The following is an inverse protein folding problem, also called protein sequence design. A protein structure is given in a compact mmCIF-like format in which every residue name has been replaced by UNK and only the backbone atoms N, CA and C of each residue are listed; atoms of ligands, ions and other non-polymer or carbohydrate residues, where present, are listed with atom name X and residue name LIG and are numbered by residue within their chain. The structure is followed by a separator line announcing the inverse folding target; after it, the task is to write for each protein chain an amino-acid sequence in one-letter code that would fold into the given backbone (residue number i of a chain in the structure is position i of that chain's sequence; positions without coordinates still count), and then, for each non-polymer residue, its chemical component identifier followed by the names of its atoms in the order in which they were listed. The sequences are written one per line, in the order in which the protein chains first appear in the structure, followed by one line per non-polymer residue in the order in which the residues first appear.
data_IF_259957291136
#
_entry.id   IF_259957291136
#
_cell.length_a   1.000
_cell.length_b   1.000
_cell.length_c   1.000
_cell.angle_alpha   90.00
_cell.angle_beta   90.00
_cell.angle_gamma   90.00
#
_symmetry.space_group_name_H-M   'P 1'
#
loop_
_entity.id
_entity.type
_entity.pdbx_description
1 polymer ?
#
# COMPACT_ATOMS: atom_id res chain seq x y z
N UNK A 1 -4.77 16.43 4.91
CA UNK A 1 -3.20 15.55 4.44
C UNK A 1 -3.90 14.48 3.45
N UNK A 2 -3.55 13.79 2.56
CA UNK A 2 -4.01 13.65 1.75
C UNK A 2 -2.66 12.03 1.63
N UNK A 3 -3.07 10.59 1.87
CA UNK A 3 -2.40 9.93 1.49
C UNK A 3 -2.73 8.61 0.38
N UNK A 4 -2.17 8.27 0.00
CA UNK A 4 -2.27 6.97 -1.47
C UNK A 4 -1.26 5.89 -1.07
N UNK A 5 -1.68 4.42 -1.29
CA UNK A 5 -0.69 3.63 -1.56
C UNK A 5 -1.19 3.28 -3.47
N UNK A 6 -0.19 2.92 -4.14
CA UNK A 6 0.55 2.06 -5.11
C UNK A 6 0.69 0.61 -5.60
N UNK A 7 1.48 -0.18 -5.81
CA UNK A 7 1.46 -0.99 -6.35
C UNK A 7 1.75 -0.56 -8.00
N UNK A 8 3.18 -0.65 -8.29
CA UNK A 8 3.84 0.06 -9.55
C UNK A 8 4.01 -0.77 -10.75
N UNK A 9 3.90 -1.76 -10.22
CA UNK A 9 4.25 -3.51 -10.91
C UNK A 9 5.49 -2.88 -12.06
N UNK A 10 6.58 -2.83 -11.42
CA UNK A 10 7.99 -1.75 -11.66
C UNK A 10 7.98 -0.68 -11.98
N UNK A 11 8.61 0.27 -11.33
CA UNK A 11 8.95 2.07 -11.04
C UNK A 11 9.00 2.39 -12.23
N UNK A 12 10.55 1.61 -12.22
CA UNK A 12 11.19 1.72 -14.22
C UNK A 12 10.10 2.22 -15.02
N UNK A 13 9.65 1.34 -14.87
CA UNK A 13 8.40 1.54 -16.68
C UNK A 13 7.32 2.37 -15.68
N UNK A 14 6.58 2.57 -15.05
CA UNK A 14 5.31 3.31 -14.31
C UNK A 14 5.78 4.66 -13.68
N UNK A 15 7.07 4.87 -13.62
CA UNK A 15 7.79 6.41 -13.49
C UNK A 15 6.91 7.83 -13.83
N UNK A 16 6.83 7.65 -15.59
CA UNK A 16 6.18 8.56 -16.41
C UNK A 16 4.66 8.49 -15.77
N UNK A 17 3.52 7.78 -15.92
CA UNK A 17 2.79 7.69 -14.82
C UNK A 17 2.50 7.73 -13.13
N UNK A 18 3.13 7.55 -12.68
CA UNK A 18 3.53 8.58 -11.31
C UNK A 18 3.76 9.55 -11.44
N UNK A 19 4.89 10.50 -12.14
CA UNK A 19 4.83 11.62 -12.35
C UNK A 19 3.71 12.25 -12.60
N UNK A 20 3.02 11.64 -13.77
CA UNK A 20 1.52 12.23 -14.29
C UNK A 20 0.46 12.32 -13.35
N UNK A 21 0.21 11.08 -13.13
CA UNK A 21 -0.67 10.96 -11.68
C UNK A 21 -0.79 12.28 -10.33
N UNK A 22 0.65 12.57 -9.89
CA UNK A 22 0.68 13.38 -9.05
C UNK A 22 0.78 14.79 -9.41
N UNK A 23 1.17 15.06 -11.19
CA UNK A 23 0.62 16.20 -11.12
C UNK A 23 -0.39 16.61 -11.84
N UNK A 24 -1.55 15.51 -12.20
CA UNK A 24 -3.02 15.96 -12.12
C UNK A 24 -3.40 16.41 -10.78
N UNK A 25 -2.80 15.58 -9.96
CA UNK A 25 -3.69 15.73 -8.36
C UNK A 25 -3.26 16.94 -8.00
N UNK A 26 -2.16 17.50 -8.22
CA UNK A 26 -1.80 19.07 -8.28
C UNK A 26 -2.95 20.01 -8.78
N UNK A 27 -2.67 19.51 -9.92
CA UNK A 27 -3.48 20.49 -10.68
C UNK A 27 -4.90 21.06 -10.20
N UNK A 28 -5.59 19.69 -9.73
CA UNK A 28 -7.00 19.64 -9.57
C UNK A 28 -7.17 20.08 -7.84
N UNK A 29 -6.06 20.59 -7.54
CA UNK A 29 -5.61 20.98 -5.97
C UNK A 29 -6.28 20.06 -4.84
N UNK A 30 -5.82 18.61 -4.99
CA UNK A 30 -5.79 17.53 -4.44
C UNK A 30 -4.22 17.02 -4.09
N UNK A 31 -3.53 17.53 -3.75
CA UNK A 31 -2.07 16.98 -4.18
C UNK A 31 -2.26 15.80 -3.15
N UNK A 32 -0.98 14.81 -3.64
CA UNK A 32 -1.21 14.01 -2.37
C UNK A 32 0.36 14.03 -1.60
N UNK A 33 0.42 14.37 -0.56
CA UNK A 33 0.99 14.34 0.46
C UNK A 33 2.19 13.40 1.00
N UNK A 34 1.72 11.97 0.97
CA UNK A 34 2.21 10.94 0.89
C UNK A 34 2.04 9.65 -0.07
N UNK A 35 2.48 9.20 -0.89
CA UNK A 35 2.45 7.80 -1.51
C UNK A 35 3.53 6.91 -1.61
N UNK A 36 2.66 5.75 -1.30
CA UNK A 36 3.18 4.53 -0.67
C UNK A 36 3.43 3.74 -1.98
N UNK A 37 4.70 3.65 -2.31
CA UNK A 37 5.10 2.39 -3.70
C UNK A 37 5.31 1.15 -3.15
N UNK A 38 4.78 0.22 -3.97
CA UNK A 38 5.13 -1.49 -3.88
C UNK A 38 5.68 -1.46 -5.15
N UNK A 39 6.12 -3.05 -5.59
CA UNK A 39 7.30 -3.46 -6.75
C UNK A 39 7.85 -2.86 -7.29
N UNK A 40 8.99 -1.69 -6.74
CA UNK A 40 9.64 -1.25 -7.66
C UNK A 40 10.42 -1.65 -8.52
N UNK A 41 10.90 -2.99 -8.44
CA UNK A 41 11.70 -3.56 -9.14
C UNK A 41 13.10 -3.14 -9.31
N UNK A 42 13.72 -2.64 -9.00
CA UNK A 42 14.64 -1.68 -9.40
C UNK A 42 15.93 -1.83 -7.94
N UNK A 43 17.23 -1.92 -7.90
CA UNK A 43 18.15 -1.37 -7.12
C UNK A 43 18.07 0.17 -6.60
N UNK A 44 18.84 -0.03 -5.04
CA UNK A 44 18.19 1.25 -5.07
C UNK A 44 19.35 2.18 -5.58
N UNK A 45 20.32 1.78 -6.38
CA UNK A 45 21.04 2.75 -6.88
C UNK A 45 20.83 2.89 -8.12
N UNK A 46 19.61 2.46 -8.56
CA UNK A 46 18.71 3.11 -9.83
C UNK A 46 17.12 3.18 -9.90
N UNK A 47 17.28 3.48 -8.44
CA UNK A 47 15.99 4.72 -7.57
C UNK A 47 15.91 5.87 -8.88
N UNK A 48 14.79 6.14 -9.05
CA UNK A 48 14.64 8.05 -10.37
C UNK A 48 14.73 8.90 -8.93
N UNK A 49 15.50 9.18 -7.93
CA UNK A 49 16.01 10.25 -6.89
C UNK A 49 15.36 11.54 -7.48
N UNK A 50 16.18 11.77 -8.43
CA UNK A 50 16.02 12.96 -9.35
C UNK A 50 15.10 13.49 -10.14
N UNK A 51 14.68 12.48 -10.60
CA UNK A 51 13.30 13.08 -11.14
C UNK A 51 11.91 13.14 -10.32
N UNK A 52 11.96 12.24 -9.20
CA UNK A 52 11.03 12.23 -7.97
C UNK A 52 11.00 13.69 -6.89
N UNK A 53 12.46 13.88 -6.95
CA UNK A 53 12.70 15.19 -6.06
C UNK A 53 12.50 16.88 -7.13
N UNK A 54 12.66 16.80 -7.98
CA UNK A 54 12.41 17.54 -9.18
C UNK A 54 10.63 17.64 -8.97
N UNK A 55 9.84 16.69 -9.01
CA UNK A 55 8.88 17.02 -8.63
C UNK A 55 8.46 17.24 -7.24
N UNK A 56 8.56 17.34 -7.10
CA UNK A 56 8.52 18.27 -5.64
C UNK A 56 8.43 17.05 -4.53
N UNK A 57 9.08 15.79 -4.53
CA UNK A 57 9.12 14.90 -3.42
C UNK A 57 10.21 14.52 -2.65
N UNK A 58 10.21 14.02 -1.72
CA UNK A 58 11.21 13.77 -0.70
C UNK A 58 11.28 12.15 -1.05
N UNK A 59 12.05 10.88 -1.11
CA UNK A 59 11.70 9.61 -0.71
C UNK A 59 12.73 9.03 0.07
N UNK A 60 12.19 8.09 0.87
CA UNK A 60 12.62 6.92 1.85
C UNK A 60 11.88 5.56 0.62
N UNK A 61 13.52 4.59 0.69
CA UNK A 61 12.92 3.56 -0.23
C UNK A 61 14.06 2.76 0.29
N UNK A 62 13.31 1.64 0.24
CA UNK A 62 14.09 0.10 -0.07
C UNK A 62 14.07 -1.12 -1.34
N UNK A 63 15.58 -1.18 -2.33
CA UNK A 63 14.91 -1.43 -3.47
C UNK A 63 15.78 -3.42 -3.74
N UNK A 64 15.25 -3.92 -4.58
CA UNK A 64 15.82 -5.05 -4.67
C UNK A 64 15.28 -5.31 -6.46
N UNK A 65 16.73 -5.93 -6.70
CA UNK A 65 16.62 -5.91 -8.61
C UNK A 65 15.36 -6.82 -9.02
N UNK A 66 14.75 -6.84 -10.10
CA UNK A 66 13.80 -7.45 -10.66
C UNK A 66 12.95 -7.84 -9.63
N UNK A 67 12.40 -7.82 -8.48
CA UNK A 67 11.63 -8.34 -7.44
C UNK A 67 10.66 -6.87 -6.25
N UNK A 68 10.12 -6.90 -5.71
CA UNK A 68 10.04 -6.34 -4.61
C UNK A 68 10.63 -5.16 -4.34
N UNK A 69 10.58 -4.42 -4.04
CA UNK A 69 10.86 -2.88 -3.38
C UNK A 69 9.87 -2.03 -3.13
N UNK A 70 9.80 -1.41 -1.95
CA UNK A 70 8.92 -0.41 -1.51
C UNK A 70 9.29 1.16 -1.16
N UNK A 71 8.63 2.40 -1.21
CA UNK A 71 8.93 3.07 -1.32
C UNK A 71 7.85 4.46 -0.90
N UNK A 72 8.56 5.42 0.01
CA UNK A 72 7.12 6.51 0.62
C UNK A 72 7.78 7.54 -0.04
N UNK A 73 7.01 8.22 -0.46
CA UNK A 73 7.00 9.61 -1.30
C UNK A 73 6.49 10.76 -0.15
N UNK A 74 7.20 12.21 0.45
CA UNK A 74 6.51 13.04 0.60
C UNK A 74 6.83 13.99 0.23
N UNK A 75 5.69 15.08 0.06
CA UNK A 75 5.86 16.05 -0.72
C UNK A 75 6.21 17.06 0.15
N UNK A 76 7.41 17.47 -0.40
CA UNK A 76 8.40 18.44 0.41
C UNK A 76 7.46 19.98 0.73
N UNK A 77 6.53 20.22 0.15
CA UNK A 77 5.88 21.42 0.35
C UNK A 77 4.87 21.27 1.41
N UNK A 78 4.95 20.49 2.13
CA UNK A 78 3.84 19.67 3.17
C UNK A 78 3.91 18.77 4.27
N UNK A 79 5.27 17.95 3.87
CA UNK A 79 5.52 17.51 4.22
C UNK A 79 7.30 17.35 5.53
N UNK A 80 7.29 17.56 6.32
CA UNK A 80 8.99 17.53 6.73
C UNK A 80 9.20 15.74 6.84
N UNK A 81 10.46 16.04 6.75
CA UNK A 81 11.72 14.70 6.82
C UNK A 81 11.47 13.97 7.38
N UNK A 82 11.49 12.65 7.08
CA UNK A 82 10.92 11.51 7.89
C UNK A 82 11.90 10.89 8.43
N UNK A 83 11.80 10.74 10.01
CA UNK A 83 12.88 10.18 10.77
C UNK A 83 12.67 8.75 11.46
N UNK A 84 13.61 7.93 12.13
CA UNK A 84 13.22 6.87 12.52
C UNK A 84 13.19 5.71 11.62
N UNK A 85 13.76 6.08 10.53
CA UNK A 85 13.60 5.08 9.15
C UNK A 85 13.84 3.84 9.70
N UNK A 86 12.90 2.86 9.15
CA UNK A 86 13.36 1.13 9.78
C UNK A 86 12.97 0.66 8.28
N UNK A 87 13.98 -0.08 7.89
CA UNK A 87 13.73 -1.19 6.69
C UNK A 87 13.62 -2.68 6.77
N UNK A 88 12.56 -3.37 6.10
CA UNK A 88 12.37 -4.57 6.98
C UNK A 88 11.57 -4.90 8.02
N UNK A 89 11.08 -5.89 8.28
CA UNK A 89 10.51 -5.75 10.03
C UNK A 89 11.75 -6.84 10.81
N UNK A 90 11.90 -5.77 12.07
CA UNK A 90 12.92 -6.04 12.87
C UNK A 90 13.16 -7.34 13.47
N UNK A 91 14.12 -8.07 13.45
CA UNK A 91 14.09 -9.36 14.35
C UNK A 91 13.41 -10.58 13.12
N UNK A 92 13.08 -10.45 11.96
CA UNK A 92 12.06 -11.01 10.71
C UNK A 92 13.00 -11.06 10.06
N UNK A 93 14.26 -11.96 9.77
CA UNK A 93 15.27 -12.31 8.66
C UNK A 93 14.88 -12.55 7.10
N UNK A 94 15.02 -11.12 6.39
CA UNK A 94 14.53 -11.41 5.03
C UNK A 94 15.23 -10.74 4.36
N UNK A 95 16.06 -11.24 3.28
CA UNK A 95 16.58 -10.91 2.07
C UNK A 95 15.78 -9.80 1.13
N UNK A 96 14.47 -10.04 1.27
CA UNK A 96 13.32 -9.46 0.44
C UNK A 96 12.90 -8.11 0.68
N UNK A 97 12.95 -7.23 0.09
CA UNK A 97 13.05 -5.68 0.26
C UNK A 97 11.53 -5.58 0.17
N UNK A 98 10.51 -5.55 1.21
CA UNK A 98 9.14 -5.59 1.28
C UNK A 98 8.79 -4.51 2.55
N UNK A 99 9.26 -3.85 3.16
CA UNK A 99 8.72 -2.54 3.81
C UNK A 99 10.04 -1.23 4.33
N UNK A 100 9.11 -0.61 4.45
CA UNK A 100 9.80 1.01 4.71
C UNK A 100 8.97 1.74 5.40
N UNK A 101 9.24 2.10 6.93
CA UNK A 101 9.01 3.11 7.49
C UNK A 101 9.12 4.15 8.06
N UNK A 102 8.67 5.70 8.36
CA UNK A 102 9.33 6.68 8.61
C UNK A 102 8.27 7.41 9.94
N UNK A 103 8.39 7.98 10.53
CA UNK A 103 8.12 9.13 11.23
C UNK A 103 7.63 10.62 11.01
N UNK A 104 7.21 10.76 10.98
CA UNK A 104 6.94 12.69 10.11
C UNK A 104 6.04 13.23 11.07
N UNK A 105 7.01 14.59 11.44
CA UNK A 105 6.19 15.42 12.37
C UNK A 105 5.53 16.68 11.63
N UNK A 106 3.70 15.89 11.45
CA UNK A 106 2.56 16.58 10.95
C UNK A 106 2.46 17.73 11.99
N UNK A 107 1.77 18.32 11.47
CA UNK A 107 0.69 19.75 12.45
C UNK A 107 -0.28 19.43 14.10
N UNK A 108 -0.40 17.95 13.48
CA UNK A 108 -1.20 17.34 14.32
C UNK A 108 -0.79 16.74 15.20
N UNK A 109 0.83 16.66 15.15
CA UNK A 109 1.78 15.32 15.86
C UNK A 109 2.59 14.50 15.14
N UNK A 110 3.12 13.83 15.59
CA UNK A 110 4.19 12.90 14.29
C UNK A 110 3.18 11.57 13.83
N UNK A 111 3.09 11.44 12.79
CA UNK A 111 2.51 10.37 12.13
C UNK A 111 3.51 9.53 12.07
N UNK A 112 3.53 7.80 12.36
CA UNK A 112 4.31 6.70 11.80
C UNK A 112 3.35 6.55 10.41
N UNK A 113 4.20 5.88 9.39
CA UNK A 113 3.84 5.51 7.72
C UNK A 113 4.37 4.29 7.77
N UNK A 114 4.15 3.20 7.27
CA UNK A 114 4.57 2.06 6.93
C UNK A 114 3.76 1.62 5.58
N UNK A 115 5.18 1.69 4.53
CA UNK A 115 4.70 1.00 3.32
C UNK A 115 5.21 -0.22 2.99
N UNK A 116 4.21 -1.31 2.87
CA UNK A 116 4.43 -2.59 2.89
C UNK A 116 4.03 -3.24 1.73
N UNK A 117 4.48 -4.08 0.90
CA UNK A 117 4.68 -5.14 -0.03
C UNK A 117 4.45 -6.77 0.78
N UNK A 118 3.09 -6.96 0.82
CA UNK A 118 2.84 -8.42 1.39
C UNK A 118 3.76 -9.62 0.27
N UNK A 119 3.81 -10.41 0.65
CA UNK A 119 4.05 -11.60 0.03
C UNK A 119 3.02 -12.25 -0.84
N UNK A 120 2.73 -12.47 -1.83
CA UNK A 120 2.02 -13.28 -2.86
C UNK A 120 1.31 -14.25 -2.03
N UNK A 121 2.61 -15.30 -2.47
CA UNK A 121 2.11 -16.87 -1.55
C UNK A 121 1.94 -17.91 -3.08
N UNK A 122 1.79 -17.27 -3.95
CA UNK A 122 1.54 -18.21 -5.18
C UNK A 122 0.91 -19.12 -5.28
N UNK A 123 0.63 -19.83 -4.27
CA UNK A 123 -0.41 -20.63 -4.15
C UNK A 123 -0.52 -21.50 -2.67
N UNK A 124 -1.31 -21.53 -2.27
CA UNK A 124 -1.31 -22.82 -0.83
C UNK A 124 -0.60 -23.82 -0.11
N UNK A 125 -0.36 -24.67 -1.44
CA UNK A 125 0.74 -25.90 -1.30
C UNK A 125 2.55 -25.17 -1.23
N UNK A 126 2.72 -24.13 -1.56
CA UNK A 126 3.88 -23.58 -1.91
C UNK A 126 4.58 -23.05 -0.52
N UNK A 127 6.15 -23.20 -0.93
CA UNK A 127 6.59 -22.81 0.05
C UNK A 127 6.51 -21.04 0.42
N UNK A 128 6.24 -20.44 -0.64
CA UNK A 128 5.96 -19.10 -0.91
C UNK A 128 5.03 -18.62 0.12
N UNK A 129 3.76 -19.31 0.08
CA UNK A 129 2.99 -19.11 0.94
C UNK A 129 3.24 -20.06 2.66
N UNK A 130 3.75 -20.35 2.67
CA UNK A 130 4.23 -20.71 4.01
C UNK A 130 5.34 -19.36 4.40
N UNK A 131 6.14 -19.32 3.66
CA UNK A 131 7.10 -17.96 3.99
C UNK A 131 5.51 -16.80 3.99
N UNK A 132 4.63 -16.88 3.05
CA UNK A 132 3.88 -15.29 3.54
C UNK A 132 3.22 -15.65 4.64
N UNK A 133 2.77 -16.10 5.60
CA UNK A 133 2.11 -16.71 6.94
C UNK A 133 3.18 -16.67 8.00
N UNK A 134 4.97 -16.70 7.72
CA UNK A 134 5.84 -16.22 8.34
C UNK A 134 6.06 -14.97 8.28
N UNK A 135 5.84 -14.24 7.36
CA UNK A 135 6.04 -13.11 7.42
C UNK A 135 4.74 -12.05 8.05
N UNK A 136 3.59 -12.39 7.46
CA UNK A 136 2.33 -11.92 8.28
C UNK A 136 2.52 -12.23 9.65
N UNK A 137 2.55 -13.34 10.44
CA UNK A 137 2.98 -13.05 12.03
C UNK A 137 3.84 -12.22 12.29
N UNK A 138 5.38 -12.21 11.55
CA UNK A 138 6.84 -11.25 12.27
C UNK A 138 5.55 -9.94 11.74
N UNK A 139 4.99 -9.65 11.34
CA UNK A 139 4.37 -8.22 10.96
C UNK A 139 3.51 -7.58 11.62
N UNK A 140 2.76 -8.43 12.10
CA UNK A 140 1.63 -8.51 13.56
C UNK A 140 2.43 -8.36 14.89
N UNK A 141 3.48 -9.19 15.15
CA UNK A 141 4.19 -9.19 16.07
C UNK A 141 4.54 -7.26 16.69
N UNK A 142 5.49 -7.02 15.32
CA UNK A 142 5.95 -5.66 15.05
C UNK A 142 4.99 -4.99 15.34
N UNK A 143 3.61 -4.51 14.26
CA UNK A 143 3.10 -3.08 14.48
C UNK A 143 2.73 -3.05 15.76
N UNK A 144 2.29 -4.25 17.06
CA UNK A 144 1.91 -4.41 17.98
C UNK A 144 2.63 -3.27 19.42
N UNK A 145 3.98 -3.60 18.53
CA UNK A 145 4.97 -3.21 19.01
C UNK A 145 4.76 -1.26 18.79
N UNK A 146 4.97 -0.60 17.62
CA UNK A 146 4.71 0.16 17.12
C UNK A 146 3.44 1.08 16.95
N UNK A 147 1.98 0.61 17.33
CA UNK A 147 1.08 1.08 17.63
C UNK A 147 1.19 1.18 19.23
N UNK A 148 1.55 1.07 19.84
CA UNK A 148 1.96 0.98 21.38
C UNK A 148 3.11 2.52 21.32
N UNK A 149 3.89 2.37 20.87
CA UNK A 149 5.04 3.67 20.31
C UNK A 149 4.88 5.02 19.86
N UNK A 150 3.35 4.95 18.62
CA UNK A 150 2.92 5.62 17.89
C UNK A 150 1.52 5.36 17.74
N UNK A 151 0.80 6.14 18.45
CA UNK A 151 -0.58 6.30 18.57
C UNK A 151 -1.07 6.71 17.18
N UNK A 152 -0.60 7.23 16.58
CA UNK A 152 -1.09 7.92 14.96
C UNK A 152 0.02 7.06 14.14
N UNK A 153 -0.44 5.93 13.60
CA UNK A 153 -0.21 5.05 12.64
C UNK A 153 -0.51 4.87 11.19
N UNK A 154 -0.31 4.61 10.34
CA UNK A 154 -0.89 3.69 8.92
C UNK A 154 0.29 2.85 8.47
N UNK A 155 -0.67 1.87 7.82
CA UNK A 155 0.16 0.48 7.35
C UNK A 155 -0.76 0.87 5.78
N UNK A 156 0.02 1.28 4.78
CA UNK A 156 -0.84 1.31 3.63
C UNK A 156 0.33 0.02 2.78
N UNK A 157 -0.25 -0.37 1.38
CA UNK A 157 0.19 -0.79 0.49
C UNK A 157 -0.57 -1.76 0.35
N UNK A 158 0.33 -2.86 -1.11
CA UNK A 158 -0.24 -4.33 -1.45
C UNK A 158 -0.08 -5.33 -0.27
N UNK A 159 -1.43 -5.76 0.37
CA UNK A 159 -1.39 -6.76 1.35
C UNK A 159 -1.63 -8.03 0.47
N UNK A 160 -1.77 -8.34 -1.02
CA UNK A 160 -1.90 -9.53 -1.17
C UNK A 160 -3.38 -10.35 -0.61
N UNK A 161 -4.22 -10.09 0.23
CA UNK A 161 -5.11 -10.12 0.78
C UNK A 161 -6.31 -9.77 0.29
N UNK A 162 -7.20 -10.46 -0.11
CA UNK A 162 -8.68 -9.70 -0.29
C UNK A 162 -9.71 -10.21 1.02
N UNK A 163 -10.18 -9.34 2.24
CA UNK A 163 -10.16 -9.99 3.49
C UNK A 163 -11.84 -10.40 3.76
N UNK A 164 -12.78 -10.18 2.38
CA UNK A 164 -14.02 -10.49 2.59
C UNK A 164 -14.55 -10.76 0.85
N UNK A 165 -15.73 -11.33 0.74
CA UNK A 165 -16.07 -11.77 -0.25
C UNK A 165 -16.96 -10.87 -1.31
N UNK A 166 -17.56 -9.77 -0.98
CA UNK A 166 -17.21 -8.36 -1.07
C UNK A 166 -16.26 -7.74 -2.13
N UNK A 167 -14.90 -8.27 -1.67
CA UNK A 167 -13.70 -7.98 -2.20
C UNK A 167 -12.93 -8.52 -3.38
N UNK A 168 -13.86 -9.43 -3.96
CA UNK A 168 -13.47 -10.72 -4.98
C UNK A 168 -14.96 -10.01 -6.20
N UNK A 169 -14.36 -10.39 -7.43
CA UNK A 169 -15.69 -10.66 -7.89
C UNK A 169 -15.90 -11.08 -8.66
N UNK A 170 -15.56 -12.66 -7.96
CA UNK A 170 -16.61 -13.92 -7.95
C UNK A 170 -15.72 -14.95 -6.96
N UNK A 171 -16.47 -14.93 -5.79
CA UNK A 171 -15.49 -15.52 -4.36
C UNK A 171 -15.82 -17.03 -4.80
N UNK A 172 -16.98 -17.60 -5.28
CA UNK A 172 -16.60 -18.97 -5.74
C UNK A 172 -15.48 -19.48 -6.67
N UNK A 173 -15.35 -18.64 -7.61
CA UNK A 173 -14.19 -18.72 -8.53
C UNK A 173 -12.78 -19.06 -8.11
N UNK A 174 -13.04 -17.91 -6.89
CA UNK A 174 -11.16 -17.88 -5.95
C UNK A 174 -11.73 -18.80 -4.77
N UNK A 175 -12.31 -19.47 -4.61
CA UNK A 175 -12.69 -20.34 -3.25
C UNK A 175 -11.08 -21.31 -3.64
N UNK A 176 -10.49 -21.75 -2.13
CA UNK A 176 -9.59 -22.39 -2.56
C UNK A 176 -7.89 -21.67 -3.15
N UNK A 177 -7.86 -20.87 -3.43
CA UNK A 177 -6.99 -20.18 -4.11
C UNK A 177 -6.51 -18.31 -3.08
N UNK A 178 -4.85 -18.53 -3.12
CA UNK A 178 -4.30 -17.93 -2.36
C UNK A 178 -4.94 -16.25 -2.63
N UNK A 179 -4.37 -15.46 -1.76
CA UNK A 179 -4.93 -14.03 -1.59
C UNK A 179 -6.78 -13.88 -0.89
N UNK A 180 -7.03 -14.88 -0.61
CA UNK A 180 -9.00 -15.07 -0.51
C UNK A 180 -8.64 -16.45 0.41
N UNK A 181 -7.55 -16.90 1.12
CA UNK A 181 -7.47 -18.10 2.20
C UNK A 181 -8.09 -17.95 3.51
N UNK A 182 -8.74 -18.77 4.39
CA UNK A 182 -8.62 -18.27 5.15
C UNK A 182 -7.82 -17.96 6.44
N UNK A 183 -6.89 -18.77 6.63
CA UNK A 183 -5.31 -18.41 6.83
C UNK A 183 -4.86 -16.86 6.68
N UNK A 184 -5.38 -16.25 5.41
CA UNK A 184 -4.85 -14.52 4.88
C UNK A 184 -5.66 -13.70 5.32
N UNK A 185 -7.25 -13.93 5.15
CA UNK A 185 -8.30 -13.40 6.03
C UNK A 185 -7.81 -13.04 7.12
N UNK A 186 -7.61 -13.96 8.07
CA UNK A 186 -7.48 -14.33 9.46
C UNK A 186 -6.27 -13.30 9.82
N UNK A 187 -5.39 -13.28 9.36
CA UNK A 187 -4.09 -12.22 9.13
C UNK A 187 -4.71 -11.05 9.16
N UNK A 188 -5.39 -10.81 7.99
CA UNK A 188 -5.85 -9.04 8.42
C UNK A 188 -7.27 -9.24 9.31
N UNK A 189 -8.10 -9.89 10.11
CA UNK A 189 -8.68 -9.95 11.23
C UNK A 189 -7.89 -9.81 12.42
N UNK A 190 -6.82 -10.03 12.48
CA UNK A 190 -5.60 -10.05 13.23
C UNK A 190 -5.37 -8.33 13.39
N UNK A 191 -4.71 -8.21 12.21
CA UNK A 191 -4.86 -6.41 12.05
C UNK A 191 -5.72 -5.48 12.54
N UNK A 192 -6.99 -5.78 12.13
CA UNK A 192 -8.32 -5.47 12.84
C UNK A 192 -8.57 -5.66 14.28
N UNK A 193 -8.30 -6.71 14.71
CA UNK A 193 -7.95 -6.76 16.04
C UNK A 193 -7.02 -6.11 16.78
N UNK A 194 -6.12 -6.32 16.32
CA UNK A 194 -4.80 -5.26 16.81
C UNK A 194 -5.40 -3.26 17.15
N UNK A 195 -6.68 -2.93 16.68
CA UNK A 195 -7.18 -1.85 16.62
C UNK A 195 -6.86 -1.37 14.88
N UNK A 196 -6.37 -1.56 14.18
CA UNK A 196 -6.09 -0.71 12.99
C UNK A 196 -7.55 -0.95 12.10
N UNK A 197 -7.83 0.12 11.60
CA UNK A 197 -9.05 0.18 10.51
C UNK A 197 -9.40 0.23 9.41
N UNK A 198 -9.68 -0.34 8.76
CA UNK A 198 -9.48 -0.51 6.61
C UNK A 198 -10.41 1.19 6.65
N UNK A 199 -9.80 1.75 6.06
CA UNK A 199 -9.81 3.34 5.63
C UNK A 199 -10.92 3.19 4.79
N UNK A 200 -10.77 2.29 3.76
CA UNK A 200 -12.05 2.19 2.79
C UNK A 200 -13.12 1.66 3.34
N UNK A 201 -13.44 0.47 4.03
CA UNK A 201 -14.85 0.25 4.54
C UNK A 201 -15.21 1.49 5.71
N UNK A 202 -14.60 2.38 6.13
CA UNK A 202 -15.14 3.32 6.95
C UNK A 202 -16.78 4.30 6.63
N UNK A 203 -16.37 4.00 5.32
CA UNK A 203 -17.66 4.75 4.08
C UNK A 203 -18.38 3.98 3.72
N UNK A 204 -19.92 4.29 3.26
CA UNK A 204 -20.39 3.46 1.93
C UNK A 204 -19.97 3.11 0.77
N UNK A 205 -19.81 2.05 0.11
CA UNK A 205 -18.88 1.96 -1.36
C UNK A 205 -19.65 1.71 -2.10
N UNK A 206 -19.63 1.85 -3.14
CA UNK A 206 -20.31 0.80 -4.76
C UNK A 206 -19.89 -0.68 -4.48
N UNK A 207 -20.67 -1.58 -4.77
CA UNK A 207 -20.17 -2.76 -5.14
C UNK A 207 -19.51 -2.68 -5.88
N UNK A 208 -18.22 -4.10 -6.11
CA UNK A 208 -17.11 -4.20 -7.13
C UNK A 208 -15.98 -3.15 -7.49
N UNK A 209 -16.03 -2.51 -5.94
CA UNK A 209 -14.21 -1.81 -6.04
C UNK A 209 -13.28 -2.25 -6.34
N UNK A 210 -12.14 -2.34 -7.18
CA UNK A 210 -11.33 -3.46 -6.99
C UNK A 210 -10.23 -2.40 -7.10
N UNK A 211 -8.90 -3.37 -6.43
CA UNK A 211 -7.62 -2.09 -6.45
C UNK A 211 -6.71 -2.39 -7.83
N UNK A 212 -6.90 -4.07 -7.94
CA UNK A 212 -6.10 -4.74 -8.80
C UNK A 212 -6.94 -5.62 -9.56
N UNK A 213 -6.52 -5.72 -11.29
CA UNK A 213 -6.91 -7.00 -12.09
C UNK A 213 -5.59 -7.52 -12.80
N UNK A 214 -5.83 -8.39 -13.32
CA UNK A 214 -5.10 -9.49 -13.77
C UNK A 214 -4.73 -8.73 -15.46
N UNK A 215 -3.59 -8.75 -15.76
CA UNK A 215 -3.66 -8.45 -17.30
C UNK A 215 -4.04 -9.59 -18.18
N UNK A 216 -4.53 -10.69 -17.65
CA UNK A 216 -4.58 -11.70 -18.93
C UNK A 216 -6.29 -11.89 -19.15
N UNK A 217 -6.74 -11.82 -20.03
CA UNK A 217 -8.21 -12.07 -20.39
C UNK A 217 -9.25 -10.49 -20.19
N UNK A 218 -8.76 -9.71 -20.28
CA UNK A 218 -9.07 -8.21 -20.10
C UNK A 218 -10.13 -8.22 -19.22
N UNK A 219 -9.51 -8.85 -17.91
CA UNK A 219 -10.10 -8.56 -16.50
C UNK A 219 -10.49 -7.06 -16.19
N UNK A 220 -9.66 -5.91 -16.22
CA UNK A 220 -10.01 -5.00 -16.39
C UNK A 220 -11.16 -4.61 -16.71
N UNK A 221 -11.46 -4.70 -18.09
CA UNK A 221 -12.57 -4.50 -18.96
C UNK A 221 -14.13 -5.13 -18.55
N UNK A 222 -13.82 -6.15 -17.91
CA UNK A 222 -15.22 -6.92 -17.36
C UNK A 222 -15.20 -6.83 -15.73
N UNK A 223 -14.48 -5.97 -15.38
CA UNK A 223 -14.37 -5.40 -13.64
C UNK A 223 -13.95 -7.02 -12.61
N UNK A 224 -13.54 -7.73 -13.64
CA UNK A 224 -12.85 -8.84 -12.96
C UNK A 224 -11.56 -8.98 -12.05
N UNK A 225 -11.74 -8.57 -11.00
CA UNK A 225 -10.48 -7.90 -10.15
C UNK A 225 -10.99 -8.20 -8.54
N UNK A 226 -9.94 -7.77 -7.72
CA UNK A 226 -9.83 -7.77 -6.49
C UNK A 226 -9.59 -6.69 -5.90
N UNK A 227 -10.17 -6.53 -4.28
CA UNK A 227 -9.18 -5.15 -3.36
C UNK A 227 -8.33 -5.85 -2.74
N UNK A 228 -6.98 -5.41 -2.82
CA UNK A 228 -5.94 -6.42 -2.24
C UNK A 228 -4.83 -5.04 -1.68
N UNK A 229 -5.29 -4.09 -2.31
CA UNK A 229 -4.21 -2.58 -1.46
C UNK A 229 -5.39 -1.91 -0.63
N UNK A 230 -4.17 -1.65 0.62
CA UNK A 230 -5.22 -1.28 1.62
C UNK A 230 -4.65 0.00 2.51
N UNK A 231 -5.07 1.19 2.78
CA UNK A 231 -4.84 1.96 4.03
C UNK A 231 -5.80 1.46 5.15
N UNK A 232 -4.39 0.95 6.15
CA UNK A 232 -5.27 0.23 7.33
C UNK A 232 -4.66 1.82 8.23
N UNK A 233 -5.47 2.19 9.16
CA UNK A 233 -5.24 3.61 10.31
C UNK A 233 -5.65 3.04 11.76
N UNK A 234 -4.53 3.74 12.27
CA UNK A 234 -4.39 3.42 14.01
C UNK A 234 -6.21 4.20 13.75
N UNK A 235 -6.42 3.84 15.68
CA UNK A 235 -8.13 5.00 15.81
C UNK A 235 -7.64 6.09 16.30
N UNK A 236 -6.55 6.76 16.25
CA UNK A 236 -6.34 8.26 16.40
C UNK A 236 -6.58 8.75 14.74
N UNK A 237 -6.18 7.92 13.96
CA UNK A 237 -5.90 8.36 12.59
C UNK A 237 -7.45 8.79 11.93
N UNK A 238 -7.67 7.12 11.99
CA UNK A 238 -9.40 6.84 12.08
C UNK A 238 -10.21 7.97 12.02
N UNK A 239 -10.10 8.70 13.22
CA UNK A 239 -11.41 10.33 13.72
C UNK A 239 -11.53 10.99 12.92
N UNK A 240 -9.86 11.16 11.93
CA UNK A 240 -9.37 12.07 10.65
C UNK A 240 -9.39 11.96 10.01
N UNK A 241 -9.84 10.54 8.83
CA UNK A 241 -10.33 10.21 8.15
C UNK A 241 -11.72 10.20 7.61
N UNK A 242 -11.90 11.30 6.33
CA UNK A 242 -13.15 11.71 5.53
C UNK A 242 -13.25 11.23 4.33
N UNK A 243 -12.63 10.63 3.73
CA UNK A 243 -12.60 9.88 2.76
C UNK A 243 -11.38 8.86 1.90
N UNK A 244 -12.10 7.52 1.28
CA UNK A 244 -11.21 6.96 1.14
C UNK A 244 -12.18 6.22 0.08
N UNK A 245 -10.68 6.01 -1.28
CA UNK A 245 -11.28 5.67 -2.57
C UNK A 245 -10.57 4.94 -3.29
N UNK A 246 -11.10 4.18 -4.58
CA UNK A 246 -10.54 3.58 -4.98
C UNK A 246 -9.95 4.44 -6.51
N UNK A 247 -8.82 5.06 -6.56
CA UNK A 247 -9.00 5.73 -8.21
C UNK A 247 -8.76 4.77 -9.30
N UNK A 248 -9.63 4.46 -10.51
CA UNK A 248 -9.33 3.70 -11.44
C UNK A 248 -8.74 4.59 -12.53
N UNK A 249 -8.30 5.60 -12.98
CA UNK A 249 -7.75 6.48 -13.62
C UNK A 249 -6.32 5.63 -14.41
N UNK A 250 -5.57 5.85 -13.56
CA UNK A 250 -4.33 5.25 -14.06
C UNK A 250 -4.25 3.92 -14.79
N UNK A 251 -5.46 2.76 -14.40
CA UNK A 251 -5.64 1.65 -14.91
C UNK A 251 -6.13 1.73 -16.64
N UNK A 252 -6.74 2.70 -16.77
CA UNK A 252 -7.04 3.07 -18.53
C UNK A 252 -5.70 3.49 -19.25
N UNK A 253 -4.60 3.63 -18.48
CA UNK A 253 -3.47 4.44 -19.65
C UNK A 253 -2.77 3.55 -20.54
N UNK A 254 -1.92 3.99 -20.56
CA UNK A 254 -0.95 3.11 -21.98
C UNK A 254 0.27 2.01 -21.15
N UNK A 255 0.21 0.68 -21.19
CA UNK A 255 1.06 0.14 -20.19
C UNK A 255 0.89 0.53 -18.33
N UNK A 256 -0.21 0.07 -18.57
CA UNK A 256 -0.71 0.31 -17.03
C UNK A 256 -0.10 -0.71 -15.94
N UNK A 257 0.17 -0.14 -14.71
CA UNK A 257 0.30 -1.15 -13.51
C UNK A 257 -0.86 -2.20 -13.59
N UNK A 258 -0.80 -3.36 -13.11
CA UNK A 258 -2.48 -4.28 -13.18
C UNK A 258 -2.72 -3.85 -11.49
N UNK A 259 -2.26 -2.49 -10.75
CA UNK A 259 -3.42 -2.20 -9.41
C UNK A 259 -3.25 -0.65 -10.08
N UNK A 260 -3.76 -0.44 -9.12
CA UNK A 260 -4.65 1.23 -8.98
C UNK A 260 -4.52 1.94 -7.80
N UNK A 261 -4.20 3.58 -7.46
CA UNK A 261 -3.78 3.70 -6.31
C UNK A 261 -5.05 3.80 -5.37
N UNK A 262 -4.79 3.48 -4.34
CA UNK A 262 -5.92 4.13 -3.22
C UNK A 262 -5.50 5.21 -2.17
N UNK A 263 -6.67 6.33 -2.39
CA UNK A 263 -6.10 6.95 -1.62
C UNK A 263 -6.89 7.76 -0.51
N UNK A 264 -6.54 7.72 0.50
CA UNK A 264 -7.44 8.80 1.61
C UNK A 264 -7.46 10.36 1.48
N UNK A 265 -8.13 10.68 2.58
CA UNK A 265 -7.96 12.31 3.08
C UNK A 265 -8.02 12.19 4.69
N UNK A 266 -7.32 12.76 5.14
CA UNK A 266 -7.48 12.99 6.50
C UNK A 266 -7.14 14.51 7.06
N UNK A 267 -7.98 15.08 7.93
CA UNK A 267 -8.14 16.63 7.78
C UNK A 267 -7.34 16.41 9.09
N UNK A 268 -6.26 17.49 9.10
CA UNK A 268 -5.62 18.37 10.57
C UNK A 268 -4.65 17.13 11.11
N UNK A 269 -4.10 15.85 10.17
CA UNK A 269 -3.36 15.36 10.32
C UNK A 269 -1.78 15.81 10.66
#
# INVERSE_FOLDING_TARGET
MRVATWNVNSLKVRLPQVLQWLAEREADAMPIDLLCLQELKLPDDRYPLAELDAAGYASLFTGQKTYNGVAILARKAAVPEGREVVKNIPGFADEQQRVVAATYDMAGGPVRVISAYFPNGQALDSDKFVYKLRWLEALQVWLKAEMTQYPRLMLLGDFNIAPDDRDVHDPKKWEGQNLVSPEERAAFRALEGAGLVDAFRMFDQEDKLFSWWDYRLFAFKRNAGLRIDHIMLSPELAKLCESCHIDRVPRTWEQPSDHTPVVAALRDA
#
